data_IF_589546309090
#
_entry.id   IF_589546309090
#
_cell.length_a   1.000
_cell.length_b   1.000
_cell.length_c   1.000
_cell.angle_alpha   90.00
_cell.angle_beta   90.00
_cell.angle_gamma   90.00
#
_symmetry.space_group_name_H-M   'P 1'
#
loop_
_entity.id
_entity.type
_entity.pdbx_description
1 polymer ?
#
# COMPACT_ATOMS: atom_id res chain seq x y z
N UNK A 1 -2.17 13.78 3.38
CA UNK A 1 -1.81 12.19 4.27
C UNK A 1 -3.02 11.60 4.72
N UNK A 2 -3.45 10.55 3.75
CA UNK A 2 -4.38 9.58 4.27
C UNK A 2 -3.63 7.98 4.95
N UNK A 3 -4.41 7.73 6.23
CA UNK A 3 -3.61 6.49 6.79
C UNK A 3 -4.67 5.68 7.25
N UNK A 4 -4.61 4.19 6.97
CA UNK A 4 -5.68 3.12 7.57
C UNK A 4 -4.93 2.02 7.89
N UNK A 5 -5.82 1.07 8.55
CA UNK A 5 -5.30 -0.19 8.67
C UNK A 5 -6.12 -1.50 7.94
N UNK A 6 -5.76 -1.89 7.56
CA UNK A 6 -6.18 -3.41 6.85
C UNK A 6 -5.14 -4.25 6.86
N UNK A 7 -5.75 -5.65 7.51
CA UNK A 7 -5.35 -6.76 7.53
C UNK A 7 -4.28 -6.99 8.66
N UNK A 8 -4.18 -5.91 9.95
CA UNK A 8 -2.49 -5.94 10.73
C UNK A 8 -2.02 -5.09 9.95
N UNK A 9 -1.89 -4.80 8.76
CA UNK A 9 -0.67 -3.46 8.02
C UNK A 9 -1.57 -2.21 7.96
N UNK A 10 -0.66 -1.15 8.72
CA UNK A 10 -0.59 0.28 8.48
C UNK A 10 -0.51 0.70 7.07
N UNK A 11 -0.98 1.15 6.14
CA UNK A 11 -1.12 2.25 5.12
C UNK A 11 -1.02 3.12 5.23
N UNK A 12 0.55 4.24 5.06
CA UNK A 12 0.29 5.79 4.84
C UNK A 12 0.49 6.19 3.54
N UNK A 13 -0.25 7.02 2.96
CA UNK A 13 0.12 7.33 1.19
C UNK A 13 0.08 9.01 1.31
N UNK A 14 0.56 9.42 0.44
CA UNK A 14 -0.24 11.11 -0.04
C UNK A 14 0.21 11.02 -1.38
N UNK A 15 -1.16 11.73 -1.94
CA UNK A 15 -1.36 12.05 -3.45
C UNK A 15 -1.49 13.53 -3.66
N UNK A 16 -0.20 13.88 -4.55
CA UNK A 16 0.03 15.24 -4.63
C UNK A 16 -0.01 15.53 -6.04
N UNK A 17 -0.41 16.38 -7.15
CA UNK A 17 -0.58 16.84 -8.37
C UNK A 17 1.07 17.51 -8.77
N UNK A 18 1.23 16.20 -9.70
CA UNK A 18 2.78 16.95 -10.44
C UNK A 18 2.92 18.07 -11.16
N UNK A 19 3.56 18.52 -10.67
CA UNK A 19 3.89 20.03 -11.23
C UNK A 19 4.64 19.95 -12.47
N UNK A 20 3.85 20.66 -13.52
CA UNK A 20 4.22 20.65 -14.68
C UNK A 20 3.48 20.10 -15.27
N UNK A 21 2.12 18.92 -15.05
CA UNK A 21 1.55 18.40 -16.07
C UNK A 21 0.19 18.52 -15.14
N UNK A 22 -0.53 19.00 -16.44
CA UNK A 22 -2.06 19.16 -16.25
C UNK A 22 -2.85 18.01 -15.98
N UNK A 23 -3.23 17.82 -14.82
CA UNK A 23 -3.84 16.41 -14.96
C UNK A 23 -3.32 15.22 -14.17
N UNK A 24 -1.98 15.08 -13.71
CA UNK A 24 -1.44 14.17 -13.28
C UNK A 24 -1.00 14.23 -11.69
N UNK A 25 -1.56 12.88 -11.07
CA UNK A 25 -1.15 12.65 -9.60
C UNK A 25 -0.57 11.63 -9.17
N UNK A 26 0.17 12.19 -8.45
CA UNK A 26 1.14 10.65 -8.22
C UNK A 26 0.85 10.36 -6.33
N UNK A 27 1.07 9.19 -6.33
CA UNK A 27 1.18 9.13 -4.75
C UNK A 27 2.04 7.88 -4.32
N UNK A 28 2.85 8.58 -3.46
CA UNK A 28 4.24 7.76 -2.37
C UNK A 28 3.23 7.43 -1.25
N UNK A 29 3.83 5.89 -0.61
CA UNK A 29 3.17 5.66 0.00
C UNK A 29 4.17 4.41 0.82
N UNK A 30 3.64 4.05 2.24
CA UNK A 30 4.21 2.91 2.33
C UNK A 30 3.27 2.22 3.46
N UNK A 31 3.68 0.73 2.92
CA UNK A 31 3.28 -0.31 3.86
C UNK A 31 3.56 -0.97 5.01
N UNK A 32 3.16 -1.42 6.45
CA UNK A 32 4.26 -1.93 7.03
C UNK A 32 3.45 -3.07 7.88
N UNK A 33 3.57 -4.16 8.12
CA UNK A 33 3.14 -5.05 9.11
C UNK A 33 3.12 -4.15 10.58
N UNK A 34 2.06 -4.05 11.59
CA UNK A 34 2.03 -3.85 13.24
C UNK A 34 2.92 -4.40 13.77
N UNK A 35 2.88 -5.69 13.41
CA UNK A 35 4.06 -6.63 14.58
C UNK A 35 5.33 -6.03 14.03
N UNK A 36 5.84 -5.41 12.87
CA UNK A 36 7.04 -5.22 12.77
C UNK A 36 7.09 -3.46 13.80
N UNK A 37 8.32 -3.56 14.16
CA UNK A 37 8.71 -2.25 15.02
C UNK A 37 9.94 -1.90 14.56
N UNK A 38 10.43 -2.16 13.15
CA UNK A 38 11.94 -1.45 12.81
C UNK A 38 11.40 -0.96 11.15
N UNK A 39 11.84 0.20 11.04
CA UNK A 39 11.24 1.25 9.75
C UNK A 39 11.83 0.48 8.28
N UNK A 40 12.87 -0.19 8.78
CA UNK A 40 13.28 -0.79 7.22
C UNK A 40 12.52 -2.38 6.76
N UNK A 41 11.60 -2.79 7.35
CA UNK A 41 10.54 -3.74 7.40
C UNK A 41 9.18 -3.12 6.49
N UNK A 42 9.17 -1.43 6.30
CA UNK A 42 7.95 -0.57 5.69
C UNK A 42 8.64 -1.13 4.25
N UNK A 43 7.65 -1.40 3.33
CA UNK A 43 8.05 -1.34 1.99
C UNK A 43 7.41 -0.16 1.41
N UNK A 44 7.90 0.36 0.73
CA UNK A 44 7.38 1.64 0.16
C UNK A 44 6.65 1.61 -1.43
N UNK A 45 5.81 2.56 -1.80
CA UNK A 45 4.72 2.32 -2.89
C UNK A 45 5.17 3.64 -3.51
N UNK A 46 4.68 3.71 -4.82
CA UNK A 46 4.53 4.53 -5.75
C UNK A 46 3.28 4.46 -7.03
N UNK A 47 2.72 5.23 -7.28
CA UNK A 47 1.53 5.10 -8.63
C UNK A 47 1.51 6.47 -8.59
N UNK A 48 1.02 6.67 -10.08
CA UNK A 48 0.62 8.23 -10.60
C UNK A 48 -0.51 7.66 -11.54
N UNK A 49 -1.79 8.84 -11.66
CA UNK A 49 -2.96 8.50 -12.38
C UNK A 49 -3.12 10.02 -12.73
N UNK A 50 -3.74 9.82 -14.29
CA UNK A 50 -4.88 10.77 -14.92
C UNK A 50 -5.62 11.48 -13.81
N UNK A 51 -6.43 10.84 -12.90
CA UNK A 51 -7.20 11.23 -11.48
C UNK A 51 -6.77 10.75 -10.71
N UNK A 52 -7.31 11.85 -9.28
CA UNK A 52 -7.05 11.79 -8.21
C UNK A 52 -7.77 10.36 -8.04
N UNK A 53 -8.96 9.97 -8.23
CA UNK A 53 -9.87 8.56 -8.33
C UNK A 53 -9.01 7.94 -8.52
N UNK A 54 -8.21 7.69 -10.15
CA UNK A 54 -7.43 6.66 -10.70
C UNK A 54 -6.45 6.56 -9.73
N UNK A 55 -5.64 7.45 -9.03
CA UNK A 55 -4.99 7.03 -8.51
C UNK A 55 -5.34 6.21 -7.14
N UNK A 56 -5.72 6.56 -6.27
CA UNK A 56 -6.98 6.25 -5.25
C UNK A 56 -7.33 4.42 -5.72
N UNK A 57 -7.77 4.00 -6.71
CA UNK A 57 -8.13 2.71 -6.94
C UNK A 57 -6.50 1.94 -7.65
N UNK A 58 -5.67 2.72 -8.02
CA UNK A 58 -4.50 2.00 -8.51
C UNK A 58 -3.53 1.90 -7.15
N UNK A 59 -3.79 2.98 -6.17
CA UNK A 59 -3.43 2.20 -4.60
C UNK A 59 -4.02 1.36 -3.52
N UNK A 60 -5.67 1.23 -3.99
CA UNK A 60 -6.15 0.28 -3.21
C UNK A 60 -5.85 -1.14 -3.74
N UNK A 61 -5.62 -1.31 -5.25
CA UNK A 61 -5.70 -2.46 -5.69
C UNK A 61 -3.60 -3.00 -5.41
N UNK A 62 -3.02 -2.17 -5.53
CA UNK A 62 -1.58 -2.49 -5.49
C UNK A 62 -1.18 -2.93 -3.51
N UNK A 63 -1.94 -2.38 -3.04
CA UNK A 63 -2.16 -2.85 -1.51
C UNK A 63 -2.71 -4.23 -0.99
N UNK A 64 -4.23 -4.39 -1.55
CA UNK A 64 -4.91 -5.41 -1.59
C UNK A 64 -4.46 -6.51 -1.94
N UNK A 65 -4.04 -6.29 -3.20
CA UNK A 65 -2.87 -7.54 -3.81
C UNK A 65 -1.89 -8.07 -3.02
N UNK A 66 -0.90 -6.80 -2.42
CA UNK A 66 0.20 -7.27 -1.58
C UNK A 66 -0.10 -7.58 -0.23
N UNK A 67 -1.57 -7.02 0.50
CA UNK A 67 -1.71 -7.48 2.39
C UNK A 67 -2.36 -8.96 1.46
N UNK A 68 -3.20 -8.83 0.88
CA UNK A 68 -4.02 -9.97 0.44
C UNK A 68 -2.83 -11.55 0.33
N UNK A 69 -1.58 -11.34 -0.70
CA UNK A 69 -0.51 -12.44 -0.62
C UNK A 69 0.21 -12.70 0.53
N UNK A 70 0.81 -11.69 0.89
CA UNK A 70 1.65 -11.76 2.52
C UNK A 70 0.54 -12.59 3.29
N UNK A 71 -0.43 -11.99 3.78
CA UNK A 71 -1.78 -12.86 4.49
C UNK A 71 -1.69 -14.10 3.93
N UNK A 72 -2.03 -14.74 3.02
CA UNK A 72 -2.42 -16.18 2.41
C UNK A 72 -0.94 -16.67 2.63
N UNK A 73 0.27 -15.95 2.18
CA UNK A 73 1.30 -17.09 2.37
C UNK A 73 1.31 -17.76 3.60
N UNK A 74 1.40 -16.28 4.84
CA UNK A 74 1.15 -16.66 6.17
C UNK A 74 0.42 -17.56 6.96
N UNK A 75 -0.53 -17.50 6.52
CA UNK A 75 -1.80 -18.50 6.77
C UNK A 75 -1.62 -19.73 5.98
N UNK A 76 -1.61 -20.21 4.88
CA UNK A 76 -0.90 -21.05 4.24
C UNK A 76 0.46 -21.99 4.54
N UNK A 77 1.42 -21.20 5.26
CA UNK A 77 2.67 -22.01 5.80
C UNK A 77 2.25 -22.42 7.06
N UNK A 78 1.66 -21.56 8.07
CA UNK A 78 0.99 -21.78 9.27
C UNK A 78 -0.29 -23.50 9.25
N UNK A 79 -1.15 -23.35 8.46
CA UNK A 79 -1.98 -24.57 8.40
C UNK A 79 -1.69 -25.55 7.70
N UNK A 80 0.00 -25.96 6.87
CA UNK A 80 0.71 -26.94 6.90
C UNK A 80 1.50 -27.48 7.75
N UNK A 81 1.82 -27.28 9.32
CA UNK A 81 2.37 -27.71 9.81
C UNK A 81 1.66 -28.54 11.26
N UNK A 82 0.19 -28.53 10.70
CA UNK A 82 -0.80 -29.46 12.14
C UNK A 82 -1.04 -30.75 11.56
#
# INVERSE_FOLDING_TARGET
>A
MVEYLYKGFKVSYNIKPIKNQTKLYEAEGYVARLADTEPTQRKRFHTESTSMQGVTAEIKKLLENYIDFEWKEFHEIHDQNL
#
